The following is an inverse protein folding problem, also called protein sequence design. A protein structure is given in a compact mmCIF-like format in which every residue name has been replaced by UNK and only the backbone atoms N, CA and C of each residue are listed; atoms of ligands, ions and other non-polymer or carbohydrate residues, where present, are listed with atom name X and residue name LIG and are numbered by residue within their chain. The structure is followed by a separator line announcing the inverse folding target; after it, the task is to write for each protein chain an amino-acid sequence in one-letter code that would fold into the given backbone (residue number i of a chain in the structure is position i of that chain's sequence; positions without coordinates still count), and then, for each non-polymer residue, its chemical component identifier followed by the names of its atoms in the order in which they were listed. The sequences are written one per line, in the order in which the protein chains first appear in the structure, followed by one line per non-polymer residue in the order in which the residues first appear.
data_IF_298428953231
#
_entry.id   IF_298428953231
#
_cell.length_a   1.000
_cell.length_b   1.000
_cell.length_c   1.000
_cell.angle_alpha   90.00
_cell.angle_beta   90.00
_cell.angle_gamma   90.00
#
_symmetry.space_group_name_H-M   'P 1'
#
loop_
_entity.id
_entity.type
_entity.pdbx_description
1 polymer ?
#
# COMPACT_ATOMS: atom_id res chain seq x y z
N UNK A 1 -2.88 5.79 -19.11
CA UNK A 1 -3.99 6.30 -18.01
C UNK A 1 -3.29 7.86 -16.77
N UNK A 2 -4.02 8.42 -16.48
CA UNK A 2 -3.67 9.57 -15.78
C UNK A 2 -3.72 9.30 -14.41
N UNK A 3 -2.71 9.67 -13.42
CA UNK A 3 -2.59 9.68 -11.98
C UNK A 3 -4.23 10.32 -11.44
N UNK A 4 -4.47 11.32 -11.78
CA UNK A 4 -5.66 12.32 -11.29
C UNK A 4 -7.03 11.40 -11.89
N UNK A 5 -7.16 10.72 -13.11
CA UNK A 5 -8.06 9.74 -13.16
C UNK A 5 -8.31 8.62 -12.54
N UNK A 6 -7.08 7.56 -12.57
CA UNK A 6 -7.37 6.68 -11.23
C UNK A 6 -7.47 7.06 -9.93
N UNK A 7 -7.13 8.18 -9.75
CA UNK A 7 -7.48 8.43 -8.28
C UNK A 7 -8.89 8.31 -7.94
N UNK A 8 -9.55 8.91 -9.03
CA UNK A 8 -10.96 8.73 -8.87
C UNK A 8 -11.81 7.88 -8.48
N UNK A 9 -11.08 6.47 -8.61
CA UNK A 9 -11.55 5.30 -8.41
C UNK A 9 -11.52 4.84 -7.61
N UNK A 10 -10.92 5.50 -6.40
CA UNK A 10 -10.86 4.98 -5.19
C UNK A 10 -11.01 5.55 -4.22
N UNK A 11 -11.51 5.16 -2.97
CA UNK A 11 -12.39 5.79 -2.05
C UNK A 11 -11.21 6.26 -0.91
N UNK A 12 -11.85 7.76 -0.40
CA UNK A 12 -10.94 8.99 0.34
C UNK A 12 -9.98 7.84 1.48
N UNK A 13 -10.81 6.75 1.94
CA UNK A 13 -10.63 5.87 3.27
C UNK A 13 -9.73 4.65 2.64
N UNK A 14 -9.18 5.01 1.21
CA UNK A 14 -8.41 4.07 1.06
C UNK A 14 -6.86 3.88 1.11
N UNK A 15 -6.23 2.91 1.84
CA UNK A 15 -4.73 3.29 1.86
C UNK A 15 -4.29 3.26 0.77
N UNK A 16 -3.11 4.42 0.07
CA UNK A 16 -2.60 4.03 -1.10
C UNK A 16 -1.06 4.53 -0.95
N UNK A 17 -0.11 4.11 -1.78
CA UNK A 17 1.45 4.24 -1.82
C UNK A 17 1.19 4.71 -3.74
N UNK A 18 2.23 5.82 -3.30
CA UNK A 18 2.11 6.53 -5.05
C UNK A 18 4.04 6.02 -4.89
N UNK A 19 4.48 5.17 -6.11
CA UNK A 19 6.02 4.99 -6.49
C UNK A 19 6.21 5.62 -7.51
N UNK A 20 7.13 5.91 -7.28
CA UNK A 20 7.97 6.61 -9.03
C UNK A 20 9.10 5.21 -9.07
N UNK A 21 8.79 4.42 -10.62
CA UNK A 21 9.88 3.55 -10.44
C UNK A 21 9.09 2.47 -11.27
N UNK A 22 10.04 1.05 -11.56
CA UNK A 22 9.60 0.05 -12.30
C UNK A 22 9.20 -0.81 -11.23
N UNK A 23 7.79 -1.16 -11.36
CA UNK A 23 7.21 -2.69 -10.33
C UNK A 23 8.58 -3.80 -10.39
N UNK A 24 9.14 -3.94 -9.24
CA UNK A 24 9.98 -5.10 -9.76
C UNK A 24 9.42 -6.51 -8.50
N UNK A 25 10.36 -7.28 -8.28
CA UNK A 25 9.98 -8.46 -7.55
C UNK A 25 10.40 -8.30 -6.04
N UNK A 26 10.65 -7.25 -5.36
CA UNK A 26 10.95 -6.65 -4.07
C UNK A 26 9.59 -5.83 -3.72
N UNK A 27 9.80 -5.60 -2.43
CA UNK A 27 8.93 -4.83 -1.32
C UNK A 27 9.52 -3.33 -2.15
N UNK A 28 8.91 -2.75 -2.06
CA UNK A 28 9.21 -0.81 -2.79
C UNK A 28 9.79 -0.59 -1.55
N UNK A 29 9.41 -0.75 0.14
CA UNK A 29 10.31 -0.43 0.44
C UNK A 29 11.76 -0.72 0.79
N UNK A 30 12.21 -1.82 -0.12
CA UNK A 30 13.56 -2.76 -0.09
C UNK A 30 14.00 -2.52 -1.40
N UNK A 31 13.47 -1.71 -2.45
CA UNK A 31 13.50 -1.56 -3.96
C UNK A 31 14.47 -0.44 -3.90
N UNK A 32 15.86 -0.28 -4.22
CA UNK A 32 16.44 0.63 -4.56
C UNK A 32 16.55 1.65 -6.02
N UNK A 33 15.90 0.39 -7.00
CA UNK A 33 15.28 1.12 -8.55
C UNK A 33 13.93 1.85 -8.65
N UNK A 34 13.33 2.14 -6.71
CA UNK A 34 11.69 2.76 -6.76
C UNK A 34 11.63 3.90 -5.94
N UNK A 35 11.22 5.11 -5.75
CA UNK A 35 10.87 5.70 -4.84
C UNK A 35 10.14 6.15 -4.32
N UNK A 36 9.27 6.20 -2.80
CA UNK A 36 8.24 6.00 -2.58
C UNK A 36 7.80 7.57 -2.55
N UNK A 37 6.96 7.90 -2.97
CA UNK A 37 5.74 9.09 -3.37
C UNK A 37 5.06 9.32 -1.94
N UNK A 38 4.08 8.73 -2.22
CA UNK A 38 3.05 8.56 -0.80
C UNK A 38 3.12 7.51 -0.05
N UNK A 39 2.93 7.57 1.32
CA UNK A 39 2.11 6.28 1.82
C UNK A 39 1.19 6.76 2.78
N UNK A 40 -0.04 6.68 2.26
CA UNK A 40 -1.23 7.64 3.49
C UNK A 40 -2.52 6.96 2.97
N UNK A 41 -3.69 7.82 3.65
CA UNK A 41 -5.02 7.68 3.24
C UNK A 41 -5.28 8.63 1.75
N UNK A 42 -5.90 8.06 0.72
CA UNK A 42 -6.56 8.45 -0.02
C UNK A 42 -6.84 10.34 0.33
N UNK A 43 -7.54 10.36 1.22
CA UNK A 43 -8.61 11.87 1.60
C UNK A 43 -7.62 12.14 2.09
N UNK A 44 -6.06 12.36 2.71
CA UNK A 44 -5.14 13.11 3.05
C UNK A 44 -3.53 13.23 2.34
N UNK A 45 -3.90 12.69 0.50
CA UNK A 45 -3.04 13.00 0.25
C UNK A 45 -2.59 14.37 -0.36
N UNK A 46 -4.04 14.95 -0.75
CA UNK A 46 -3.54 17.16 -1.03
C UNK A 46 -3.02 17.41 0.37
N UNK A 47 -2.81 17.01 1.37
CA UNK A 47 -2.52 17.54 2.62
C UNK A 47 -1.06 17.10 3.26
N UNK A 48 -0.46 16.28 2.01
CA UNK A 48 0.62 16.22 2.24
C UNK A 48 2.13 17.18 2.12
N UNK A 49 2.66 17.76 3.62
CA UNK A 49 3.66 18.46 3.19
C UNK A 49 4.66 18.55 2.29
N UNK A 50 5.13 17.62 1.43
CA UNK A 50 6.27 17.17 0.98
C UNK A 50 6.08 16.93 -0.52
N UNK A 51 4.01 17.02 -1.24
CA UNK A 51 4.28 16.79 -2.56
C UNK A 51 2.99 17.67 -3.37
N UNK A 52 2.90 18.56 -3.52
CA UNK A 52 2.77 19.33 -4.40
C UNK A 52 3.42 18.84 -5.95
N UNK A 53 4.55 18.50 -6.45
CA UNK A 53 4.98 18.17 -7.99
C UNK A 53 4.87 17.57 -8.78
N UNK A 54 4.62 16.18 -7.93
CA UNK A 54 4.14 15.04 -9.10
C UNK A 54 2.71 15.18 -8.96
N UNK A 55 1.97 15.15 -8.20
CA UNK A 55 0.77 16.00 -8.36
C UNK A 55 -0.01 17.08 -9.57
N UNK A 56 0.81 17.75 -9.51
CA UNK A 56 0.85 19.02 -10.57
C UNK A 56 0.76 18.54 -12.06
N UNK A 57 2.16 17.24 -11.90
CA UNK A 57 2.61 16.84 -13.25
C UNK A 57 1.73 15.71 -13.89
N UNK A 58 0.42 15.42 -13.15
CA UNK A 58 -0.15 14.41 -13.49
C UNK A 58 0.32 13.09 -14.39
N UNK A 59 0.90 12.47 -13.54
CA UNK A 59 2.00 11.33 -14.27
C UNK A 59 1.03 10.49 -15.05
N UNK A 60 1.73 9.46 -15.89
CA UNK A 60 0.91 8.40 -16.42
C UNK A 60 1.28 7.25 -15.15
N UNK A 61 0.10 6.72 -15.13
CA UNK A 61 -0.03 5.52 -14.22
C UNK A 61 0.51 4.37 -14.81
N UNK A 62 1.32 3.78 -14.59
CA UNK A 62 2.46 2.35 -15.29
C UNK A 62 1.42 1.03 -14.81
N UNK A 63 1.43 1.48 -13.50
CA UNK A 63 0.73 -0.28 -13.08
C UNK A 63 0.14 0.55 -11.33
N UNK A 64 -1.41 -0.29 -11.08
CA UNK A 64 -2.01 -0.48 -10.04
C UNK A 64 -2.12 -1.60 -9.22
N UNK A 65 -1.74 -2.02 -8.23
CA UNK A 65 -1.59 -2.79 -7.62
C UNK A 65 -2.45 -3.25 -6.35
N UNK A 66 -3.62 -3.93 -6.03
CA UNK A 66 -3.95 -4.25 -4.93
C UNK A 66 -3.63 -5.05 -4.11
N UNK A 67 -3.39 -4.82 -3.00
CA UNK A 67 -2.78 -5.51 -1.75
C UNK A 67 -3.77 -5.97 -0.79
N UNK A 68 -4.47 -7.14 -0.56
CA UNK A 68 -5.24 -7.80 0.66
C UNK A 68 -4.40 -8.26 1.55
N UNK A 69 -4.01 -8.02 2.67
CA UNK A 69 -3.49 -8.42 3.95
C UNK A 69 -4.59 -8.90 5.18
N UNK A 70 -4.09 -10.03 5.54
CA UNK A 70 -4.67 -10.47 6.83
C UNK A 70 -3.80 -10.43 7.82
N UNK A 71 -3.88 -9.47 8.87
CA UNK A 71 -3.09 -9.43 10.04
C UNK A 71 -4.42 -9.48 11.66
N UNK A 72 -2.99 -10.07 12.06
CA UNK A 72 -4.11 -10.61 13.92
C UNK A 72 -3.65 -9.28 14.46
N UNK A 73 -4.87 -8.78 15.45
CA UNK A 73 -5.30 -7.66 15.73
C UNK A 73 -4.00 -7.48 17.10
N UNK A 74 -3.52 -8.13 17.56
CA UNK A 74 -2.69 -7.99 18.96
C UNK A 74 -0.78 -8.60 18.74
N UNK A 75 -0.98 -8.92 16.98
CA UNK A 75 0.54 -9.96 16.83
C UNK A 75 1.52 -9.78 17.33
N UNK A 76 1.68 -8.08 17.63
CA UNK A 76 2.83 -7.46 18.09
C UNK A 76 3.05 -7.53 19.94
N UNK A 77 2.00 -7.43 20.59
CA UNK A 77 1.59 -7.56 21.71
C UNK A 77 2.02 -8.80 22.08
N UNK A 78 1.22 -9.65 21.58
CA UNK A 78 1.33 -11.41 21.89
C UNK A 78 2.56 -11.85 21.24
N UNK A 79 3.40 -11.48 21.03
CA UNK A 79 4.82 -12.34 20.33
C UNK A 79 4.22 -13.21 19.32
N UNK A 80 3.25 -13.34 18.40
CA UNK A 80 2.76 -14.08 17.51
C UNK A 80 3.45 -14.18 16.00
N UNK A 81 3.90 -15.82 15.85
CA UNK A 81 4.89 -15.61 14.93
C UNK A 81 4.05 -14.92 13.44
N UNK A 82 5.20 -14.46 12.70
CA UNK A 82 5.07 -13.97 11.24
C UNK A 82 4.48 -14.79 10.43
N UNK A 83 3.98 -14.57 9.26
CA UNK A 83 3.13 -15.76 8.19
C UNK A 83 4.50 -16.45 7.37
N UNK A 84 4.65 -17.73 6.96
CA UNK A 84 3.74 -18.93 7.41
C UNK A 84 4.85 -20.20 7.84
N UNK A 85 4.61 -21.24 8.32
CA UNK A 85 5.13 -22.46 7.88
C UNK A 85 3.75 -23.84 8.09
N UNK A 86 4.32 -24.60 7.32
CA UNK A 86 3.48 -25.45 6.67
C UNK A 86 2.53 -26.64 8.02
N UNK A 87 3.78 -26.52 8.86
CA UNK A 87 3.48 -27.75 9.98
C UNK A 87 2.71 -27.16 11.26
N UNK A 88 2.40 -25.66 11.37
CA UNK A 88 1.32 -25.58 12.10
C UNK A 88 0.33 -24.70 12.25
N UNK A 89 -0.56 -25.93 12.54
CA UNK A 89 -2.05 -25.36 12.77
C UNK A 89 -2.29 -24.42 13.39
N UNK A 90 -2.88 -22.88 12.76
CA UNK A 90 -3.56 -21.64 13.72
C UNK A 90 -4.51 -21.86 14.44
N UNK A 91 -4.31 -21.19 15.89
CA UNK A 91 -5.42 -21.02 16.99
C UNK A 91 -5.73 -19.50 16.77
N UNK A 92 -6.38 -19.14 16.05
CA UNK A 92 -7.07 -17.70 15.65
C UNK A 92 -8.33 -17.80 14.69
N UNK A 93 -9.39 -17.47 15.67
CA UNK A 93 -10.73 -16.68 14.94
C UNK A 93 -10.78 -15.59 14.16
N UNK A 94 -11.93 -15.84 13.04
CA UNK A 94 -11.84 -14.73 12.56
C UNK A 94 -11.72 -12.92 13.20
N UNK A 95 -12.62 -13.60 14.45
CA UNK A 95 -12.57 -11.96 15.51
C UNK A 95 -11.32 -11.35 16.15
N UNK A 96 -10.44 -11.99 15.41
CA UNK A 96 -8.84 -12.17 15.95
C UNK A 96 -8.15 -10.93 14.59
N UNK A 97 -8.42 -11.32 13.57
CA UNK A 97 -8.07 -10.88 12.54
C UNK A 97 -8.90 -9.30 11.80
N UNK A 98 -7.88 -8.35 11.08
CA UNK A 98 -8.20 -7.48 10.57
C UNK A 98 -7.17 -7.93 8.85
N UNK A 99 -8.96 -7.38 8.31
CA UNK A 99 -8.02 -7.20 6.89
C UNK A 99 -7.67 -5.67 6.24
N UNK A 100 -6.80 -5.56 5.93
CA UNK A 100 -6.79 -4.11 5.15
C UNK A 100 -6.14 -4.50 3.67
N UNK A 101 -7.09 -3.89 3.07
CA UNK A 101 -6.80 -3.04 1.54
C UNK A 101 -6.21 -2.35 1.27
N UNK A 102 -4.87 -1.92 0.61
CA UNK A 102 -4.29 -0.67 -0.37
C UNK A 102 -3.71 -1.18 -1.64
N UNK A 103 -3.30 -0.08 -2.12
CA UNK A 103 -3.05 -0.38 -3.47
C UNK A 103 -1.74 0.75 -3.96
N UNK A 104 -0.58 -0.31 -4.31
CA UNK A 104 0.63 0.17 -4.47
C UNK A 104 0.38 1.32 -6.21
N UNK A 105 0.62 2.19 -6.74
CA UNK A 105 0.45 3.25 -7.58
C UNK A 105 2.06 2.99 -8.25
N UNK A 106 2.27 2.64 -9.47
CA UNK A 106 3.00 3.02 -9.78
C UNK A 106 3.22 4.05 -10.61
N UNK A 107 4.20 5.35 -10.56
CA UNK A 107 3.87 6.35 -11.92
C UNK A 107 5.16 6.80 -12.46
N UNK A 108 5.33 7.08 -13.78
CA UNK A 108 6.12 7.02 -14.65
C UNK A 108 7.01 8.83 -14.27
#
# INVERSE_FOLDING_TARGET
MRLSEQLKVIATTDRIRIIQGKHGNREPQFDPGVKILYCGYMGSLEYAENKTEFLAQDPEVARMVAHMEVRHKEFRERGLFPPYEPEITRMYEFKDLTVFLYYDIYIQ
#
